data_IF_312926913314
#
_entry.id   IF_312926913314
#
_cell.length_a   1.000
_cell.length_b   1.000
_cell.length_c   1.000
_cell.angle_alpha   90.00
_cell.angle_beta   90.00
_cell.angle_gamma   90.00
#
_symmetry.space_group_name_H-M   'P 1'
#
loop_
_entity.id
_entity.type
_entity.pdbx_description
1 polymer ?
#
# COMPACT_ATOMS: atom_id res chain seq x y z
N UNK A 1 -4.92 -19.22 56.34
CA UNK A 1 -4.39 -18.48 55.39
C UNK A 1 -3.55 -19.19 54.44
N UNK A 2 -3.39 -18.83 53.41
CA UNK A 2 -2.72 -20.26 51.92
C UNK A 2 -1.97 -20.91 52.51
N UNK A 3 -1.86 -21.58 52.14
CA UNK A 3 -0.72 -23.36 52.25
C UNK A 3 0.01 -23.52 51.08
N UNK A 4 1.69 -23.77 51.07
CA UNK A 4 2.70 -23.97 50.31
C UNK A 4 2.78 -25.36 49.87
N UNK A 5 3.14 -25.79 48.62
CA UNK A 5 4.35 -26.88 48.40
C UNK A 5 5.48 -26.58 48.12
N UNK A 6 6.24 -27.30 47.85
CA UNK A 6 8.02 -27.36 47.98
C UNK A 6 9.04 -27.86 47.18
N UNK A 7 9.11 -27.81 46.10
CA UNK A 7 10.39 -28.72 45.79
C UNK A 7 10.88 -30.15 45.74
N UNK A 8 10.98 -30.86 44.83
CA UNK A 8 12.15 -32.26 44.63
C UNK A 8 12.25 -33.19 45.60
N UNK A 9 12.56 -34.64 44.96
CA UNK A 9 13.77 -35.20 45.44
C UNK A 9 14.09 -35.89 44.44
N UNK A 10 15.07 -37.02 44.69
CA UNK A 10 16.01 -38.34 43.79
C UNK A 10 15.46 -39.18 44.59
N UNK A 11 16.31 -40.30 44.10
CA UNK A 11 16.62 -42.24 43.91
C UNK A 11 15.39 -42.73 44.20
N UNK A 12 15.45 -44.83 43.83
CA UNK A 12 16.62 -45.11 44.68
C UNK A 12 17.06 -46.48 43.98
N UNK A 13 17.95 -46.70 43.24
CA UNK A 13 18.90 -48.36 42.91
C UNK A 13 18.77 -49.38 43.95
N UNK A 14 18.69 -50.56 43.02
CA UNK A 14 18.69 -51.92 43.95
C UNK A 14 19.42 -52.76 42.85
N UNK A 15 20.89 -53.52 43.80
CA UNK A 15 21.22 -54.74 42.81
C UNK A 15 21.65 -55.90 44.03
N UNK A 16 21.56 -56.94 43.65
CA UNK A 16 21.06 -58.00 44.31
C UNK A 16 22.48 -59.73 44.06
N UNK A 17 23.22 -59.84 43.99
CA UNK A 17 24.56 -60.64 43.91
C UNK A 17 24.55 -61.53 45.14
N UNK A 18 24.54 -63.34 44.99
CA UNK A 18 24.46 -64.38 45.80
C UNK A 18 25.63 -65.41 45.00
N UNK A 19 26.49 -66.19 45.64
CA UNK A 19 27.62 -66.80 45.26
C UNK A 19 27.46 -68.22 45.74
N UNK A 20 28.52 -69.29 45.10
CA UNK A 20 28.51 -70.60 45.69
C UNK A 20 27.68 -71.65 46.16
N UNK A 21 27.79 -72.80 46.05
CA UNK A 21 28.93 -74.37 45.78
C UNK A 21 27.96 -74.88 44.82
N UNK A 22 29.27 -76.43 44.28
CA UNK A 22 30.81 -76.50 43.58
C UNK A 22 31.15 -78.06 44.51
N UNK A 23 31.02 -78.92 42.86
CA UNK A 23 31.58 -80.26 43.38
C UNK A 23 31.94 -80.68 42.28
N UNK A 24 32.94 -82.45 42.36
CA UNK A 24 33.11 -82.84 41.02
C UNK A 24 32.70 -84.38 41.85
N UNK A 25 33.15 -85.09 41.04
CA UNK A 25 33.91 -85.95 39.53
C UNK A 25 33.22 -87.54 38.90
N UNK A 26 34.14 -88.17 38.03
CA UNK A 26 34.80 -87.98 37.44
C UNK A 26 34.69 -88.09 35.94
N UNK A 27 36.02 -88.20 35.45
CA UNK A 27 36.12 -88.39 33.77
C UNK A 27 35.97 -89.97 33.26
N UNK A 28 35.48 -89.80 31.95
CA UNK A 28 35.81 -91.20 30.70
C UNK A 28 35.53 -90.07 29.38
N UNK A 29 36.21 -90.31 28.69
CA UNK A 29 36.42 -89.88 27.61
C UNK A 29 36.67 -90.38 26.63
N UNK A 30 35.62 -89.41 25.06
CA UNK A 30 35.64 -90.33 23.61
C UNK A 30 35.23 -89.28 23.20
N UNK A 31 36.61 -88.72 22.25
CA UNK A 31 36.17 -88.34 20.80
C UNK A 31 35.87 -86.87 20.84
N UNK A 32 36.04 -85.97 19.43
CA UNK A 32 35.71 -84.82 19.61
C UNK A 32 34.46 -84.51 18.57
N UNK A 33 33.64 -84.89 19.02
CA UNK A 33 32.14 -84.14 18.30
C UNK A 33 32.44 -82.78 18.18
N UNK A 34 32.44 -82.29 16.40
CA UNK A 34 32.28 -81.30 16.10
C UNK A 34 30.95 -80.53 16.47
N UNK A 35 30.72 -80.01 17.66
CA UNK A 35 29.72 -79.80 18.26
C UNK A 35 28.88 -78.74 17.37
N UNK A 36 27.54 -78.99 17.09
CA UNK A 36 26.93 -77.56 16.03
C UNK A 36 27.32 -76.16 17.12
N UNK A 37 28.13 -75.59 16.60
CA UNK A 37 28.08 -73.84 17.40
C UNK A 37 26.27 -73.45 16.96
N UNK A 38 25.49 -73.59 17.80
CA UNK A 38 24.20 -72.86 17.75
C UNK A 38 24.55 -71.69 17.00
N UNK A 39 23.42 -71.47 16.11
CA UNK A 39 23.17 -70.18 14.97
C UNK A 39 23.76 -68.91 16.01
N UNK A 40 23.82 -68.35 15.31
CA UNK A 40 24.63 -66.85 15.97
C UNK A 40 22.84 -66.38 16.74
N UNK A 41 22.66 -65.93 17.45
CA UNK A 41 21.47 -64.95 17.88
C UNK A 41 21.02 -64.18 17.09
N UNK A 42 20.02 -64.76 15.65
CA UNK A 42 20.00 -63.28 14.46
C UNK A 42 18.78 -62.76 15.02
N UNK A 43 18.60 -61.46 14.52
CA UNK A 43 17.36 -60.52 15.20
C UNK A 43 17.49 -59.03 14.32
N UNK A 44 16.22 -58.91 13.58
CA UNK A 44 16.31 -57.52 12.76
C UNK A 44 14.95 -56.76 13.47
N UNK A 45 14.56 -55.82 13.84
CA UNK A 45 13.05 -54.89 14.08
C UNK A 45 13.47 -53.75 14.23
N UNK A 46 12.71 -52.94 13.20
CA UNK A 46 12.39 -51.80 12.97
C UNK A 46 11.77 -51.25 14.51
N UNK A 47 12.40 -50.20 14.75
CA UNK A 47 11.44 -50.01 16.18
C UNK A 47 11.47 -48.56 16.28
N UNK A 48 11.05 -47.69 14.66
CA UNK A 48 11.12 -46.38 14.54
C UNK A 48 10.80 -46.25 13.32
N UNK A 49 9.95 -46.11 12.08
CA UNK A 49 8.30 -46.15 12.79
C UNK A 49 7.89 -47.16 13.31
N UNK A 50 6.79 -47.35 14.12
CA UNK A 50 5.73 -48.27 14.25
C UNK A 50 4.87 -48.81 13.09
N UNK A 51 4.52 -50.01 13.08
CA UNK A 51 3.56 -50.86 12.28
C UNK A 51 2.46 -50.05 11.96
N UNK A 52 2.09 -49.77 11.30
CA UNK A 52 0.51 -49.01 11.08
C UNK A 52 0.72 -47.21 11.38
N UNK A 53 1.75 -46.81 11.65
CA UNK A 53 2.03 -45.80 11.72
C UNK A 53 1.94 -44.77 10.40
N UNK A 54 1.11 -43.51 11.04
CA UNK A 54 0.88 -42.22 10.08
C UNK A 54 2.20 -41.18 10.41
N UNK A 55 2.70 -41.22 9.35
CA UNK A 55 4.29 -40.40 8.99
C UNK A 55 4.28 -38.98 8.11
N UNK A 56 4.65 -38.17 8.66
CA UNK A 56 5.16 -36.87 7.58
C UNK A 56 6.90 -36.22 8.12
N UNK A 57 7.42 -35.57 6.65
CA UNK A 57 8.30 -34.70 6.83
C UNK A 57 9.99 -36.00 7.34
N UNK A 58 10.62 -35.28 7.96
CA UNK A 58 11.55 -36.53 8.44
C UNK A 58 11.61 -37.47 9.38
N UNK A 59 11.83 -38.24 8.91
CA UNK A 59 11.32 -39.56 9.39
C UNK A 59 12.60 -40.33 10.19
N UNK A 60 12.94 -39.73 10.96
CA UNK A 60 14.48 -41.29 11.56
C UNK A 60 13.89 -42.76 11.74
N UNK A 61 13.88 -43.60 10.98
CA UNK A 61 14.44 -44.66 10.50
C UNK A 61 15.36 -45.60 11.67
N UNK A 62 14.74 -46.12 12.97
CA UNK A 62 15.77 -46.86 13.94
C UNK A 62 15.45 -48.47 13.64
N UNK A 63 16.38 -48.85 13.40
CA UNK A 63 16.26 -50.63 13.26
C UNK A 63 17.52 -51.09 14.36
N UNK A 64 16.75 -51.98 15.36
CA UNK A 64 17.61 -52.55 16.59
C UNK A 64 17.70 -54.23 15.83
N UNK A 65 19.37 -54.53 15.77
CA UNK A 65 19.82 -55.86 14.96
C UNK A 65 20.92 -56.25 15.38
N UNK A 66 21.10 -57.63 15.04
CA UNK A 66 21.95 -58.65 15.56
C UNK A 66 23.72 -58.16 14.31
N UNK A 67 23.04 -57.48 13.19
CA UNK A 67 24.58 -56.66 12.65
C UNK A 67 24.17 -55.94 12.13
N UNK A 68 24.46 -54.81 11.28
CA UNK A 68 23.91 -53.40 10.44
C UNK A 68 23.06 -54.36 9.13
N UNK A 69 21.90 -53.48 9.11
CA UNK A 69 21.03 -54.34 8.54
C UNK A 69 20.83 -53.80 7.08
N UNK A 70 20.85 -54.33 5.75
CA UNK A 70 20.51 -53.78 4.77
C UNK A 70 19.20 -52.99 4.90
N UNK A 71 18.71 -51.89 4.17
CA UNK A 71 17.32 -51.00 4.85
C UNK A 71 16.73 -51.28 3.35
N UNK A 72 15.42 -51.28 3.14
CA UNK A 72 14.61 -50.65 2.00
C UNK A 72 13.26 -50.16 2.16
N UNK A 73 13.18 -49.07 1.35
CA UNK A 73 11.88 -48.41 1.10
C UNK A 73 11.35 -49.05 0.07
N UNK A 74 9.70 -49.44 0.10
CA UNK A 74 9.31 -49.70 -1.15
C UNK A 74 10.09 -50.67 -2.16
N UNK A 75 11.02 -51.75 -1.86
CA UNK A 75 11.54 -52.30 -2.86
C UNK A 75 13.01 -51.80 -3.11
N UNK A 76 13.43 -50.24 -3.01
CA UNK A 76 14.59 -49.52 -2.93
C UNK A 76 15.41 -49.70 -2.21
N UNK A 77 16.37 -50.09 -1.96
CA UNK A 77 17.60 -50.64 -1.42
C UNK A 77 18.48 -49.25 -1.19
N UNK A 78 18.29 -49.18 -0.11
CA UNK A 78 18.39 -47.42 0.63
C UNK A 78 19.88 -47.62 0.77
N UNK A 79 20.59 -48.69 1.34
CA UNK A 79 22.10 -48.79 1.97
C UNK A 79 21.93 -49.79 3.26
N UNK A 80 23.12 -50.05 3.95
CA UNK A 80 23.51 -50.51 5.11
C UNK A 80 23.70 -49.76 6.48
N UNK A 81 22.49 -49.64 7.23
CA UNK A 81 21.90 -48.65 8.31
C UNK A 81 21.07 -49.11 9.68
N UNK A 82 21.97 -48.79 10.52
CA UNK A 82 21.08 -49.16 11.78
C UNK A 82 20.31 -47.80 12.43
N UNK A 83 20.47 -46.75 11.38
CA UNK A 83 19.33 -45.51 11.56
C UNK A 83 19.89 -45.01 10.07
N UNK A 84 18.46 -44.64 9.74
CA UNK A 84 18.22 -43.85 8.40
C UNK A 84 16.81 -42.18 8.65
N UNK A 85 17.67 -40.95 8.26
CA UNK A 85 16.84 -40.12 8.16
C UNK A 85 15.90 -40.14 6.40
N UNK A 86 14.87 -40.67 6.70
CA UNK A 86 13.84 -40.70 5.94
C UNK A 86 13.01 -39.50 4.84
N UNK A 87 13.08 -38.91 4.43
CA UNK A 87 12.60 -37.75 4.10
C UNK A 87 11.28 -37.89 3.05
N UNK A 88 9.75 -37.99 3.90
CA UNK A 88 8.96 -38.62 3.30
C UNK A 88 8.22 -37.70 2.13
N UNK A 89 8.58 -36.23 2.29
CA UNK A 89 8.16 -35.46 1.22
C UNK A 89 8.70 -35.68 -0.21
N UNK A 90 9.18 -36.20 -0.37
CA UNK A 90 9.97 -37.29 -1.74
C UNK A 90 9.11 -38.38 -2.10
N UNK A 91 8.24 -38.80 -1.28
CA UNK A 91 7.03 -39.77 -1.39
C UNK A 91 5.92 -39.45 -1.39
N UNK A 92 4.87 -40.08 -2.71
CA UNK A 92 3.64 -39.96 -2.87
C UNK A 92 2.80 -40.51 -0.99
N UNK A 93 1.62 -39.90 -0.95
CA UNK A 93 0.98 -39.45 0.00
C UNK A 93 0.11 -41.30 -0.17
N UNK A 94 0.17 -42.25 1.00
CA UNK A 94 0.02 -43.51 0.85
C UNK A 94 0.33 -44.38 1.65
N UNK A 95 0.46 -45.82 1.64
CA UNK A 95 0.82 -46.66 1.83
C UNK A 95 2.09 -47.52 1.90
N UNK A 96 3.26 -47.03 2.32
CA UNK A 96 4.92 -47.51 2.04
C UNK A 96 5.10 -48.86 2.82
N UNK A 97 6.41 -49.22 2.25
CA UNK A 97 6.66 -50.62 3.53
C UNK A 97 8.16 -50.29 3.19
N UNK A 98 8.37 -50.56 4.61
CA UNK A 98 9.95 -50.36 5.02
C UNK A 98 10.65 -51.64 5.23
N UNK A 99 11.38 -52.14 4.87
CA UNK A 99 11.64 -53.70 4.99
C UNK A 99 13.41 -53.35 5.43
N UNK A 100 14.04 -53.92 6.62
CA UNK A 100 14.89 -54.58 7.61
C UNK A 100 15.88 -56.04 7.38
N UNK A 101 16.77 -55.80 6.44
CA UNK A 101 17.70 -57.39 6.36
C UNK A 101 18.77 -57.52 7.14
N UNK A 102 18.88 -58.94 8.02
CA UNK A 102 20.35 -59.31 8.36
C UNK A 102 20.06 -60.50 7.56
N UNK A 103 21.94 -61.15 7.65
CA UNK A 103 21.65 -62.71 6.58
C UNK A 103 20.92 -63.70 7.45
N UNK A 104 19.31 -63.99 7.07
CA UNK A 104 18.48 -64.75 7.37
C UNK A 104 17.33 -64.70 8.43
N UNK A 105 17.26 -63.34 8.65
CA UNK A 105 16.35 -62.90 9.52
C UNK A 105 15.94 -61.16 8.75
N UNK A 106 14.89 -60.68 8.30
CA UNK A 106 14.17 -59.94 8.34
C UNK A 106 13.02 -59.55 9.30
N UNK A 107 12.69 -57.66 8.52
CA UNK A 107 11.59 -57.45 9.48
C UNK A 107 10.83 -56.79 8.27
N UNK A 108 9.62 -56.14 8.53
CA UNK A 108 8.72 -55.27 7.49
C UNK A 108 7.78 -54.51 8.15
N UNK A 109 7.43 -53.24 8.30
CA UNK A 109 6.66 -52.92 8.27
C UNK A 109 5.75 -51.97 7.45
N UNK A 110 4.56 -51.67 7.60
CA UNK A 110 3.56 -51.04 6.93
C UNK A 110 3.27 -49.58 7.54
N UNK A 111 3.69 -47.85 6.76
CA UNK A 111 3.16 -47.03 7.32
C UNK A 111 2.33 -46.24 6.51
N UNK A 112 1.96 -45.29 6.96
CA UNK A 112 1.28 -44.63 5.86
C UNK A 112 1.73 -43.14 5.76
N UNK A 113 2.37 -42.81 4.98
CA UNK A 113 2.73 -41.12 4.45
C UNK A 113 1.97 -40.16 4.19
N UNK A 114 1.50 -39.69 5.21
CA UNK A 114 0.86 -38.60 4.80
C UNK A 114 1.22 -36.57 5.47
N UNK A 115 1.81 -36.20 4.35
CA UNK A 115 2.41 -35.17 4.30
C UNK A 115 1.41 -33.70 4.38
N UNK A 116 0.13 -33.98 4.25
CA UNK A 116 -0.92 -33.15 3.99
C UNK A 116 -1.75 -33.03 3.02
N UNK A 117 -1.00 -33.80 1.99
CA UNK A 117 -1.93 -34.22 0.80
C UNK A 117 -2.81 -35.08 1.17
N UNK A 118 -4.63 -35.34 0.93
CA UNK A 118 -5.28 -35.98 0.69
C UNK A 118 -5.24 -37.70 -0.76
N UNK A 119 -5.70 -38.06 -0.59
CA UNK A 119 -5.25 -38.96 -2.08
C UNK A 119 -6.39 -37.88 -3.19
N UNK A 120 -6.41 -36.87 -2.96
CA UNK A 120 -6.64 -35.73 -4.11
C UNK A 120 -5.88 -34.61 -3.84
N UNK A 121 -4.48 -34.70 -4.09
CA UNK A 121 -3.51 -33.59 -4.53
C UNK A 121 -4.45 -32.68 -5.43
N UNK A 122 -4.40 -31.51 -5.03
CA UNK A 122 -5.29 -30.63 -5.60
C UNK A 122 -4.64 -29.52 -5.73
N UNK A 123 -4.97 -28.63 -7.85
CA UNK A 123 -4.56 -27.89 -8.05
C UNK A 123 -4.19 -26.45 -7.19
N UNK A 124 -3.21 -25.48 -7.29
CA UNK A 124 -2.98 -24.40 -7.02
C UNK A 124 -4.29 -23.36 -6.78
N UNK A 125 -4.56 -22.30 -5.49
CA UNK A 125 -5.57 -21.62 -5.86
C UNK A 125 -4.24 -20.27 -6.04
N UNK A 126 -4.36 -19.78 -7.22
CA UNK A 126 -3.46 -18.18 -6.78
C UNK A 126 -4.68 -17.25 -7.40
N UNK A 127 -4.26 -16.03 -6.66
CA UNK A 127 -5.32 -14.44 -6.86
C UNK A 127 -4.67 -13.77 -6.68
N UNK A 128 -4.79 -12.89 -8.29
CA UNK A 128 -4.38 -11.47 -7.51
C UNK A 128 -5.07 -10.37 -6.76
N UNK A 129 -4.64 -10.51 -5.49
CA UNK A 129 -4.97 -9.16 -4.54
C UNK A 129 -5.31 -7.81 -5.03
N UNK A 130 -3.87 -7.08 -5.58
CA UNK A 130 -3.89 -5.96 -6.12
C UNK A 130 -3.10 -6.43 -7.41
N UNK A 131 -3.20 -4.92 -8.36
CA UNK A 131 -4.13 -4.10 -8.15
C UNK A 131 -5.23 -4.84 -8.04
N UNK A 132 -6.68 -4.08 -7.80
CA UNK A 132 -7.74 -4.91 -8.41
C UNK A 132 -7.76 -5.03 -9.88
N UNK A 133 -9.10 -5.51 -10.25
CA UNK A 133 -9.26 -6.11 -11.57
C UNK A 133 -10.39 -5.02 -12.23
N UNK A 134 -9.96 -4.50 -13.34
CA UNK A 134 -10.94 -3.17 -13.81
C UNK A 134 -10.17 -2.23 -13.25
N UNK A 135 -9.58 -1.90 -12.52
CA UNK A 135 -8.85 -0.56 -12.13
C UNK A 135 -7.85 -0.08 -13.03
N UNK A 136 -7.80 1.34 -12.47
CA UNK A 136 -6.94 2.07 -13.25
C UNK A 136 -6.01 2.19 -12.99
N UNK A 137 -4.87 2.43 -13.24
CA UNK A 137 -3.13 2.82 -12.84
C UNK A 137 -1.97 3.40 -12.86
N UNK A 138 -1.54 4.07 -12.39
CA UNK A 138 -0.33 5.16 -12.66
C UNK A 138 1.22 4.89 -11.83
N UNK A 139 2.16 5.82 -12.25
CA UNK A 139 3.07 5.53 -11.16
C UNK A 139 3.75 4.55 -11.06
N UNK A 140 3.85 3.59 -9.83
CA UNK A 140 4.16 2.44 -9.16
C UNK A 140 3.59 1.58 -8.49
N UNK A 141 3.20 0.36 -8.99
CA UNK A 141 2.04 -0.24 -8.69
C UNK A 141 2.83 -1.49 -7.86
N UNK A 142 2.00 -1.39 -6.39
CA UNK A 142 2.36 -3.09 -5.84
C UNK A 142 1.54 -3.97 -6.33
N UNK A 143 1.63 -4.80 -7.13
CA UNK A 143 1.23 -6.21 -7.49
C UNK A 143 1.44 -7.12 -6.40
N UNK A 144 0.19 -7.56 -5.61
CA UNK A 144 0.54 -8.78 -4.43
C UNK A 144 -0.70 -10.33 -4.70
N UNK A 145 -0.05 -11.22 -4.55
CA UNK A 145 -0.54 -12.69 -5.39
C UNK A 145 -0.44 -13.57 -4.21
N UNK A 146 -1.70 -13.68 -3.48
CA UNK A 146 -1.81 -15.04 -2.79
C UNK A 146 -1.97 -16.40 -3.25
N UNK A 147 -1.12 -17.22 -2.89
CA UNK A 147 -1.61 -18.87 -3.71
C UNK A 147 -1.74 -19.50 -2.02
N UNK A 148 -3.20 -20.75 -2.38
CA UNK A 148 -3.50 -21.47 -1.30
C UNK A 148 -3.23 -22.91 -1.94
N UNK A 149 -2.33 -23.49 -1.08
CA UNK A 149 -1.80 -24.66 -1.48
C UNK A 149 -1.83 -25.84 -0.42
N UNK A 150 -1.31 -26.99 -0.47
CA UNK A 150 -0.74 -28.19 0.55
C UNK A 150 0.62 -27.86 0.07
N UNK A 151 1.28 -27.83 -0.31
CA UNK A 151 2.82 -27.23 -0.77
C UNK A 151 3.07 -25.89 -0.74
N UNK A 152 4.44 -25.64 -0.02
CA UNK A 152 4.46 -24.40 0.06
C UNK A 152 5.22 -23.49 -1.04
N UNK A 153 3.94 -23.06 -1.95
CA UNK A 153 4.49 -22.52 -3.22
C UNK A 153 4.96 -20.68 -3.51
N UNK A 154 5.22 -20.38 -4.47
CA UNK A 154 5.51 -19.02 -4.71
C UNK A 154 5.29 -18.59 -6.26
N UNK A 155 4.29 -17.73 -6.77
CA UNK A 155 3.83 -17.41 -7.97
C UNK A 155 5.35 -16.71 -8.95
N UNK A 156 4.91 -17.03 -10.17
CA UNK A 156 5.50 -16.49 -11.42
C UNK A 156 4.51 -15.67 -11.56
N UNK A 157 5.15 -14.19 -12.05
CA UNK A 157 4.46 -12.84 -12.17
C UNK A 157 4.09 -12.73 -13.57
N UNK A 158 3.52 -12.61 -14.22
CA UNK A 158 3.83 -11.78 -16.11
C UNK A 158 3.26 -10.64 -16.17
N UNK A 159 3.65 -9.61 -17.06
CA UNK A 159 2.69 -8.52 -17.36
C UNK A 159 2.40 -8.34 -19.01
N UNK A 160 1.94 -8.65 -19.50
CA UNK A 160 1.35 -8.76 -21.43
C UNK A 160 1.95 -9.72 -21.74
N UNK A 161 1.90 -11.00 -20.44
CA UNK A 161 2.19 -11.86 -21.13
C UNK A 161 4.16 -12.26 -21.00
N UNK A 162 4.45 -11.15 -20.28
CA UNK A 162 5.96 -10.97 -20.26
C UNK A 162 6.12 -11.58 -19.11
N UNK A 163 7.58 -12.88 -18.65
CA UNK A 163 7.77 -12.82 -17.17
C UNK A 163 8.18 -12.09 -16.77
N UNK A 164 7.92 -11.80 -15.51
CA UNK A 164 8.72 -10.72 -14.61
C UNK A 164 9.24 -10.92 -13.68
N UNK A 165 8.88 -11.87 -12.82
CA UNK A 165 9.97 -12.39 -11.51
C UNK A 165 8.87 -13.47 -10.86
N UNK A 166 9.26 -14.45 -9.85
CA UNK A 166 9.15 -15.38 -8.98
C UNK A 166 8.84 -14.68 -7.51
N UNK A 167 7.55 -14.19 -7.33
CA UNK A 167 7.60 -13.23 -6.01
C UNK A 167 6.02 -12.96 -5.67
N UNK A 168 5.52 -13.39 -4.34
CA UNK A 168 4.08 -12.69 -4.08
C UNK A 168 3.80 -11.69 -3.80
N UNK A 169 5.09 -11.18 -3.90
CA UNK A 169 4.51 -9.50 -4.06
C UNK A 169 5.68 -8.51 -5.34
N UNK A 170 5.27 -7.34 -5.97
CA UNK A 170 6.79 -7.08 -7.12
C UNK A 170 5.67 -5.52 -6.60
N UNK A 171 6.83 -4.66 -7.25
CA UNK A 171 6.76 -3.25 -6.89
C UNK A 171 7.01 -2.63 -8.90
N UNK A 172 5.34 -2.34 -9.41
CA UNK A 172 5.55 -2.35 -10.87
C UNK A 172 5.51 -0.86 -11.10
N UNK A 173 6.80 -0.19 -11.80
CA UNK A 173 6.33 0.94 -12.49
C UNK A 173 5.82 0.98 -13.83
N UNK A 174 4.63 1.71 -13.94
CA UNK A 174 3.80 1.80 -15.06
C UNK A 174 4.03 2.76 -15.76
N UNK A 175 5.44 3.55 -15.83
CA UNK A 175 5.78 4.41 -16.64
C UNK A 175 6.78 4.24 -17.85
N UNK A 176 6.97 2.47 -17.74
CA UNK A 176 7.55 2.46 -18.96
C UNK A 176 6.91 1.56 -19.29
N UNK A 177 5.04 1.54 -19.43
CA UNK A 177 4.20 0.98 -20.27
C UNK A 177 3.17 1.88 -20.76
N UNK A 178 2.47 1.39 -22.02
CA UNK A 178 1.92 2.80 -22.84
C UNK A 178 0.26 2.89 -22.64
N UNK A 179 -0.40 4.08 -22.31
CA UNK A 179 -1.37 3.93 -21.73
C UNK A 179 -2.56 3.18 -22.57
N UNK A 180 -3.69 2.36 -21.81
CA UNK A 180 -4.10 1.95 -22.17
C UNK A 180 -4.84 0.17 -21.41
N UNK A 181 -5.34 -0.85 -21.80
CA UNK A 181 -5.55 -1.99 -21.30
C UNK A 181 -4.04 -2.66 -21.14
N UNK A 182 -3.85 -3.31 -19.72
CA UNK A 182 -2.75 -4.04 -20.01
C UNK A 182 -3.25 -5.82 -18.81
N UNK A 183 -2.56 -6.70 -19.44
CA UNK A 183 -2.96 -7.43 -18.03
C UNK A 183 -1.70 -8.31 -17.35
N UNK A 184 -2.57 -8.28 -16.12
CA UNK A 184 -0.92 -9.04 -14.87
C UNK A 184 -1.87 -10.36 -15.22
N UNK A 185 -0.95 -11.76 -15.15
CA UNK A 185 -1.30 -12.80 -15.13
C UNK A 185 -0.59 -13.22 -14.11
N UNK A 186 -0.68 -14.44 -13.13
CA UNK A 186 -0.14 -15.00 -12.08
C UNK A 186 -0.39 -16.75 -12.37
N UNK A 187 0.81 -17.43 -12.50
CA UNK A 187 0.78 -18.94 -12.14
C UNK A 187 1.23 -19.44 -10.83
N UNK A 188 1.07 -20.46 -10.37
CA UNK A 188 1.78 -21.39 -9.22
C UNK A 188 1.71 -22.68 -9.69
N UNK A 189 3.14 -23.68 -9.49
CA UNK A 189 2.84 -25.01 -10.11
C UNK A 189 3.38 -25.31 -8.77
N UNK A 190 2.66 -27.07 -8.46
CA UNK A 190 3.14 -27.93 -7.40
C UNK A 190 3.92 -28.71 -7.45
N UNK A 191 4.19 -29.76 -6.60
CA UNK A 191 5.50 -30.68 -6.71
C UNK A 191 4.99 -31.69 -7.64
N UNK A 192 3.87 -32.01 -8.21
CA UNK A 192 3.28 -33.07 -9.01
C UNK A 192 3.10 -32.70 -10.30
N UNK A 193 3.03 -31.25 -11.12
CA UNK A 193 3.12 -30.73 -12.03
C UNK A 193 1.65 -30.41 -12.47
N UNK A 194 0.73 -30.22 -11.50
CA UNK A 194 -0.29 -29.62 -11.53
C UNK A 194 -0.28 -27.85 -11.53
N UNK A 195 -1.11 -26.94 -11.80
CA UNK A 195 -0.98 -25.24 -12.29
C UNK A 195 -2.07 -25.03 -11.91
N UNK A 196 -2.02 -23.36 -10.85
CA UNK A 196 -3.19 -22.26 -10.72
C UNK A 196 -2.63 -21.50 -11.56
N UNK A 197 -3.93 -20.60 -11.56
CA UNK A 197 -3.43 -19.47 -12.42
C UNK A 197 -4.72 -18.26 -12.40
N UNK A 198 -4.17 -17.01 -11.79
CA UNK A 198 -5.55 -15.68 -11.95
C UNK A 198 -4.71 -14.71 -13.12
N UNK A 199 -6.22 -14.03 -13.77
CA UNK A 199 -5.43 -12.87 -14.56
C UNK A 199 -6.79 -11.75 -14.45
N UNK A 200 -5.78 -10.53 -14.18
CA UNK A 200 -7.09 -9.33 -14.35
C UNK A 200 -6.33 -8.15 -15.49
N UNK A 201 -7.50 -7.81 -16.02
CA UNK A 201 -7.03 -6.27 -16.59
C UNK A 201 -7.11 -5.08 -15.85
N UNK A 202 -6.00 -4.24 -16.01
CA UNK A 202 -6.14 -2.97 -15.78
C UNK A 202 -6.05 -1.93 -16.56
N UNK A 203 -6.52 -0.73 -16.88
CA UNK A 203 -5.88 0.56 -17.45
C UNK A 203 -4.72 1.31 -16.78
N UNK A 204 -3.77 0.94 -17.52
CA UNK A 204 -2.63 1.94 -17.12
C UNK A 204 -2.83 3.13 -17.74
N UNK A 205 -3.07 4.46 -16.82
CA UNK A 205 -3.04 5.70 -17.78
C UNK A 205 -2.27 6.70 -16.49
N UNK A 206 -0.87 6.89 -17.52
CA UNK A 206 -0.20 7.87 -17.05
C UNK A 206 -0.14 9.19 -18.20
N UNK A 207 -1.57 9.05 -18.47
CA UNK A 207 -1.93 10.47 -19.08
C UNK A 207 -2.42 11.62 -18.17
N UNK A 208 -2.60 11.69 -17.27
CA UNK A 208 -2.69 12.11 -16.12
C UNK A 208 -1.46 13.27 -16.13
N UNK A 209 -0.43 12.86 -16.58
CA UNK A 209 0.92 13.74 -17.36
C UNK A 209 0.37 13.82 -18.77
N UNK A 210 0.43 15.31 -19.09
CA UNK A 210 -0.52 15.60 -20.97
C UNK A 210 1.17 14.64 -21.50
N UNK A 211 0.88 15.11 -22.83
CA UNK A 211 1.43 14.84 -23.93
C UNK A 211 1.97 15.40 -24.24
N UNK A 212 2.22 16.72 -24.43
CA UNK A 212 2.87 17.90 -23.84
C UNK A 212 3.77 18.02 -22.32
N UNK A 213 4.62 18.91 -22.94
CA UNK A 213 5.78 18.69 -21.52
C UNK A 213 6.95 17.98 -21.67
N UNK A 214 7.95 18.21 -20.95
CA UNK A 214 9.52 17.68 -20.88
C UNK A 214 9.52 15.87 -20.51
N UNK A 215 8.65 15.90 -19.85
CA UNK A 215 8.56 14.42 -19.07
C UNK A 215 9.58 14.87 -17.65
N UNK A 216 9.10 15.65 -16.62
CA UNK A 216 9.65 15.88 -15.42
C UNK A 216 8.40 17.34 -14.64
N UNK A 217 7.44 16.41 -14.33
CA UNK A 217 6.38 16.89 -13.43
C UNK A 217 6.65 17.78 -12.53
N UNK A 218 6.55 19.07 -12.40
CA UNK A 218 7.25 20.20 -11.70
C UNK A 218 5.92 20.35 -11.15
N UNK A 219 6.02 21.42 -9.82
CA UNK A 219 4.80 21.31 -8.92
C UNK A 219 4.76 23.18 -8.82
N UNK A 220 4.11 23.84 -9.48
CA UNK A 220 4.15 25.26 -8.76
C UNK A 220 3.01 25.81 -7.65
N UNK A 221 3.19 26.46 -7.00
CA UNK A 221 2.11 27.27 -6.33
C UNK A 221 2.25 29.07 -6.09
N UNK A 222 1.27 29.50 -6.31
CA UNK A 222 1.12 30.88 -5.58
C UNK A 222 -0.03 30.85 -4.33
N UNK A 223 -0.02 30.77 -3.45
CA UNK A 223 -0.38 31.27 -1.96
C UNK A 223 -0.95 32.87 -2.13
N UNK A 224 -2.21 32.84 -1.19
CA UNK A 224 -1.73 34.78 -0.83
C UNK A 224 -2.95 34.21 0.41
N UNK A 225 -2.73 34.83 1.44
CA UNK A 225 -3.54 34.88 2.64
C UNK A 225 -3.17 36.63 3.49
N UNK A 226 -4.28 37.44 3.67
CA UNK A 226 -4.45 38.68 4.18
C UNK A 226 -5.43 38.78 4.86
N UNK A 227 -4.69 39.24 6.15
CA UNK A 227 -5.93 39.63 7.62
C UNK A 227 -5.30 41.07 7.51
N UNK A 228 -4.45 41.84 7.45
CA UNK A 228 -4.08 43.15 8.01
C UNK A 228 -4.20 44.35 6.35
N UNK A 229 -5.54 44.93 5.61
CA UNK A 229 -5.96 44.76 4.92
C UNK A 229 -5.09 46.55 5.03
N UNK A 230 -4.99 47.36 3.80
CA UNK A 230 -3.73 48.51 3.75
C UNK A 230 -5.25 49.62 3.69
N UNK A 231 -6.26 49.68 3.16
CA UNK A 231 -7.49 51.07 3.84
C UNK A 231 -8.93 49.88 3.84
N UNK A 232 -8.97 48.81 3.90
CA UNK A 232 -10.78 48.16 4.36
C UNK A 232 -10.14 47.40 5.74
N UNK A 233 -11.26 47.24 6.41
CA UNK A 233 -10.87 46.71 7.94
C UNK A 233 -10.38 45.11 7.59
N UNK A 234 -9.52 44.69 8.58
CA UNK A 234 -8.94 43.30 8.84
C UNK A 234 -9.66 42.71 8.93
N UNK A 235 -9.22 41.36 8.92
CA UNK A 235 -9.60 39.54 9.14
C UNK A 235 -8.89 38.94 10.22
N UNK A 236 -9.22 37.88 10.06
CA UNK A 236 -8.22 37.13 11.72
C UNK A 236 -7.13 35.89 11.26
N UNK A 237 -7.59 35.25 10.27
CA UNK A 237 -6.94 33.71 9.98
C UNK A 237 -6.45 33.67 8.79
N UNK A 238 -6.29 34.82 8.42
CA UNK A 238 -6.15 34.17 6.33
C UNK A 238 -4.91 34.37 6.19
N UNK A 239 -3.90 34.24 7.03
CA UNK A 239 -2.05 34.42 7.55
C UNK A 239 -1.99 32.97 7.75
N UNK A 240 -2.71 32.66 8.71
CA UNK A 240 -2.48 31.26 9.17
C UNK A 240 -2.82 30.20 8.10
N UNK A 241 -4.43 30.32 7.36
CA UNK A 241 -4.83 29.61 6.11
C UNK A 241 -3.79 29.14 4.84
N UNK A 242 -2.99 30.31 4.72
CA UNK A 242 -1.71 30.47 4.08
C UNK A 242 -0.51 29.74 4.62
N UNK A 243 -0.41 29.94 5.91
CA UNK A 243 0.79 29.01 6.19
C UNK A 243 0.24 27.51 6.48
N UNK A 244 -0.49 27.09 6.07
CA UNK A 244 -0.94 25.67 6.41
C UNK A 244 -1.05 25.38 5.04
N UNK A 245 -1.72 25.90 4.24
CA UNK A 245 -1.31 25.74 2.84
C UNK A 245 -0.16 25.47 2.21
N UNK A 246 0.70 26.46 2.79
CA UNK A 246 1.93 25.99 2.41
C UNK A 246 3.00 24.80 3.24
N UNK A 247 2.30 24.75 4.53
CA UNK A 247 2.99 23.39 4.84
C UNK A 247 2.15 22.26 4.00
N UNK A 248 1.39 21.83 3.76
CA UNK A 248 1.15 20.83 3.33
C UNK A 248 1.63 20.99 1.11
N UNK A 249 1.66 21.81 0.67
CA UNK A 249 2.13 22.03 -0.78
C UNK A 249 3.96 21.99 -0.73
N UNK A 250 4.76 22.29 0.67
CA UNK A 250 6.20 22.27 1.01
C UNK A 250 5.81 20.83 0.99
N UNK A 251 5.61 20.41 2.09
CA UNK A 251 6.02 18.81 2.17
C UNK A 251 5.74 17.65 0.61
N UNK A 252 4.92 18.63 -0.29
CA UNK A 252 4.40 18.01 -1.47
C UNK A 252 5.22 18.36 -2.16
N UNK A 253 6.97 19.48 -2.23
CA UNK A 253 7.50 19.49 -3.39
C UNK A 253 7.17 20.49 -4.15
N UNK A 254 6.16 21.32 -3.66
CA UNK A 254 6.25 22.69 -4.65
C UNK A 254 6.74 23.50 -4.50
N UNK A 255 7.37 24.40 -5.75
CA UNK A 255 7.97 25.75 -5.75
C UNK A 255 6.56 27.23 -5.65
N UNK A 256 6.93 27.38 -4.25
CA UNK A 256 5.76 28.62 -3.53
C UNK A 256 6.35 29.66 -3.64
N UNK A 257 5.32 30.31 -4.51
CA UNK A 257 5.46 32.02 -4.11
C UNK A 257 4.32 32.25 -3.49
N UNK A 258 4.55 32.90 -1.96
CA UNK A 258 3.76 33.21 -1.14
C UNK A 258 3.82 34.89 -1.02
N UNK A 259 2.08 35.46 -1.03
CA UNK A 259 1.82 36.99 -0.87
C UNK A 259 1.41 36.71 0.50
N UNK A 260 1.12 38.04 1.19
CA UNK A 260 0.28 38.55 2.10
C UNK A 260 0.49 40.09 2.88
N UNK A 261 0.07 40.24 3.63
CA UNK A 261 0.14 41.75 4.23
C UNK A 261 1.06 42.42 4.98
N UNK A 262 1.71 43.10 6.26
CA UNK A 262 2.63 43.51 6.57
C UNK A 262 3.29 42.88 7.69
N UNK A 263 2.25 41.42 8.17
CA UNK A 263 2.89 41.05 9.43
C UNK A 263 3.92 39.84 8.98
N UNK A 264 4.85 39.97 8.35
CA UNK A 264 6.01 39.03 8.01
C UNK A 264 6.65 37.73 8.88
N UNK A 265 6.18 38.11 10.00
CA UNK A 265 6.52 36.89 11.19
C UNK A 265 5.40 35.52 11.31
N UNK A 266 3.97 36.16 10.52
CA UNK A 266 2.91 35.04 10.43
C UNK A 266 3.56 33.78 9.66
N UNK A 267 3.56 34.25 8.37
CA UNK A 267 3.91 33.89 7.30
C UNK A 267 5.12 32.83 7.62
N UNK A 268 5.35 31.35 7.43
CA UNK A 268 6.30 30.76 6.73
C UNK A 268 7.60 30.94 5.83
N UNK A 269 6.96 31.83 4.75
CA UNK A 269 8.05 32.68 3.80
C UNK A 269 7.22 33.90 3.32
N UNK A 270 7.54 34.87 2.90
CA UNK A 270 7.16 35.93 2.49
C UNK A 270 7.65 36.61 0.98
N UNK A 271 7.01 37.10 -0.02
CA UNK A 271 7.79 36.80 -1.29
C UNK A 271 7.45 38.14 -1.26
N UNK A 272 6.67 39.27 -1.15
CA UNK A 272 6.18 40.29 -0.65
C UNK A 272 4.73 40.71 -0.53
N UNK A 273 4.28 41.64 -0.55
CA UNK A 273 2.53 42.29 -0.34
C UNK A 273 1.94 41.87 -0.99
N UNK A 274 0.80 40.84 -1.19
CA UNK A 274 -0.28 40.69 -2.18
C UNK A 274 -1.32 41.78 -2.56
N UNK A 275 -0.33 43.25 -3.63
CA UNK A 275 -0.88 44.19 -4.06
C UNK A 275 -1.58 42.91 -5.64
N UNK A 276 -2.71 43.29 -5.93
CA UNK A 276 -3.50 43.29 -7.18
C UNK A 276 -2.31 42.94 -8.09
N UNK A 277 -1.35 44.01 -8.70
CA UNK A 277 -0.37 43.89 -8.95
C UNK A 277 0.50 42.83 -8.94
N UNK A 278 1.38 42.90 -8.20
CA UNK A 278 1.83 41.60 -7.77
C UNK A 278 1.10 40.38 -7.81
N UNK A 279 -0.09 39.88 -7.40
CA UNK A 279 -0.73 38.70 -7.72
C UNK A 279 -0.99 38.53 -9.13
N UNK A 280 -1.68 39.36 -9.60
CA UNK A 280 -1.75 39.13 -11.17
C UNK A 280 -0.38 39.12 -11.94
N UNK A 281 0.89 39.25 -11.51
CA UNK A 281 2.01 38.88 -12.24
C UNK A 281 2.49 37.41 -11.43
N UNK A 282 2.10 36.96 -9.93
CA UNK A 282 2.83 35.50 -9.56
C UNK A 282 1.85 34.54 -10.43
N UNK A 283 0.68 34.56 -10.79
CA UNK A 283 0.13 33.80 -11.31
C UNK A 283 0.52 34.22 -12.69
N UNK A 284 0.95 34.89 -13.65
CA UNK A 284 1.36 34.87 -15.03
C UNK A 284 2.94 34.38 -14.73
N UNK A 285 3.73 34.84 -13.74
CA UNK A 285 4.96 34.26 -13.63
C UNK A 285 5.14 32.38 -13.66
N UNK A 286 3.79 31.89 -12.82
CA UNK A 286 3.54 30.55 -13.03
C UNK A 286 3.24 29.56 -14.04
N UNK A 287 2.03 30.39 -14.74
CA UNK A 287 1.44 29.98 -16.09
C UNK A 287 2.81 29.57 -16.82
N UNK A 288 3.51 30.93 -17.13
CA UNK A 288 5.39 31.03 -17.85
C UNK A 288 5.77 30.06 -17.59
N UNK A 289 5.82 29.41 -16.34
CA UNK A 289 7.11 28.38 -16.04
C UNK A 289 6.53 27.23 -16.14
N UNK A 290 5.25 26.65 -16.26
CA UNK A 290 4.99 25.72 -16.50
C UNK A 290 4.60 25.17 -17.87
N UNK A 291 5.34 23.73 -18.18
CA UNK A 291 4.96 23.11 -19.51
C UNK A 291 3.20 21.69 -18.75
N UNK A 292 3.02 21.01 -20.23
CA UNK A 292 2.02 20.69 -20.02
C UNK A 292 1.95 19.74 -19.14
N UNK A 293 2.84 19.19 -18.79
CA UNK A 293 3.22 17.84 -17.80
C UNK A 293 2.99 18.34 -15.96
N UNK A 294 3.38 19.40 -16.04
CA UNK A 294 3.55 20.24 -14.51
C UNK A 294 1.63 20.36 -14.16
N UNK A 295 2.32 20.70 -12.77
CA UNK A 295 0.98 20.79 -11.85
C UNK A 295 0.84 22.22 -11.26
N UNK A 296 0.14 23.45 -11.42
CA UNK A 296 -0.22 24.69 -10.78
C UNK A 296 -0.96 24.19 -10.02
N UNK A 297 -0.77 25.21 -8.83
CA UNK A 297 -1.83 25.70 -7.90
C UNK A 297 -1.83 27.02 -7.06
N UNK A 298 -3.13 27.66 -7.10
CA UNK A 298 -3.80 29.02 -7.10
C UNK A 298 -4.79 28.51 -5.62
N UNK A 299 -3.86 29.34 -4.15
CA UNK A 299 -4.90 29.64 -3.24
C UNK A 299 -4.71 30.57 -2.51
N UNK A 300 -5.82 31.18 -2.45
CA UNK A 300 -6.32 32.61 -1.82
C UNK A 300 -7.17 32.56 -0.66
N UNK A 301 -7.16 33.47 0.58
CA UNK A 301 -8.36 33.44 1.74
C UNK A 301 -7.49 34.78 1.49
N UNK A 302 -9.07 35.52 2.28
CA UNK A 302 -9.40 36.78 2.57
C UNK A 302 -10.55 37.25 2.04
N UNK A 303 -10.68 38.85 1.93
CA UNK A 303 -12.01 39.65 2.09
C UNK A 303 -12.32 39.38 0.48
N UNK A 304 -13.59 38.93 0.10
CA UNK A 304 -14.15 39.04 -1.36
C UNK A 304 -15.55 39.66 -1.21
N UNK A 305 -16.20 40.10 -2.57
CA UNK A 305 -17.10 41.35 -2.98
C UNK A 305 -17.82 40.75 -4.57
N UNK A 306 -19.07 41.17 -4.41
CA UNK A 306 -20.00 40.49 -5.25
C UNK A 306 -21.03 41.72 -6.00
N UNK A 307 -21.28 41.97 -6.98
CA UNK A 307 -22.61 42.69 -7.42
C UNK A 307 -23.81 41.88 -7.43
N UNK A 308 -24.37 41.85 -5.96
CA UNK A 308 -25.72 40.89 -6.19
C UNK A 308 -27.19 41.78 -6.68
N UNK A 309 -26.90 42.99 -7.83
CA UNK A 309 -27.82 43.70 -7.86
C UNK A 309 -27.63 43.44 -9.23
N UNK A 310 -27.69 43.35 -10.29
CA UNK A 310 -28.12 43.05 -11.47
C UNK A 310 -28.77 41.94 -11.98
N UNK A 311 -28.98 42.03 -13.37
CA UNK A 311 -28.89 40.39 -14.34
C UNK A 311 -27.57 39.87 -14.23
N UNK A 312 -27.96 38.82 -14.26
CA UNK A 312 -26.72 37.81 -14.11
C UNK A 312 -25.37 37.55 -14.91
N UNK A 313 -25.49 38.14 -16.16
CA UNK A 313 -24.67 39.13 -17.31
C UNK A 313 -24.18 40.25 -16.94
N UNK A 314 -23.81 40.79 -15.68
CA UNK A 314 -23.67 42.11 -15.16
C UNK A 314 -23.51 42.15 -13.79
N UNK A 315 -23.56 40.77 -13.11
CA UNK A 315 -22.68 40.78 -11.88
C UNK A 315 -21.75 40.23 -12.15
N UNK A 316 -20.59 41.22 -11.28
CA UNK A 316 -19.25 40.84 -11.00
C UNK A 316 -18.72 40.45 -9.39
N UNK A 317 -17.55 39.25 -9.65
CA UNK A 317 -17.26 38.94 -8.53
C UNK A 317 -15.65 39.31 -8.36
N UNK A 318 -15.71 39.74 -7.11
CA UNK A 318 -13.83 40.06 -7.00
C UNK A 318 -13.19 39.24 -5.83
N UNK A 319 -11.76 38.95 -5.48
CA UNK A 319 -11.25 38.76 -4.52
C UNK A 319 -10.57 40.63 -4.28
N UNK A 320 -10.87 40.34 -2.81
CA UNK A 320 -9.67 41.87 -2.11
C UNK A 320 -8.51 41.54 -2.24
N UNK A 321 -7.44 42.24 -2.56
CA UNK A 321 -6.23 41.99 -2.54
C UNK A 321 -5.97 43.19 -1.75
N UNK A 322 -4.28 43.33 -1.30
CA UNK A 322 -3.88 43.85 -0.26
C UNK A 322 -4.36 45.22 -0.34
N UNK A 323 -3.70 46.12 -1.46
CA UNK A 323 -4.60 47.54 -1.58
C UNK A 323 -6.01 47.57 -2.07
N UNK A 324 -6.95 46.52 -1.83
CA UNK A 324 -8.06 46.97 -2.43
C UNK A 324 -8.92 48.09 -1.77
N UNK A 325 -9.50 48.60 -3.13
CA UNK A 325 -9.94 50.05 -2.56
C UNK A 325 -8.95 51.25 -2.51
N UNK A 326 -7.46 50.77 -2.30
CA UNK A 326 -6.41 52.01 -2.79
C UNK A 326 -5.79 51.97 -3.76
N UNK A 327 -5.69 50.91 -4.36
CA UNK A 327 -5.20 50.98 -6.27
C UNK A 327 -4.02 51.01 -6.20
N UNK A 328 -2.94 49.62 -6.48
CA UNK A 328 -1.69 50.48 -6.90
C UNK A 328 -0.78 50.22 -8.03
N UNK A 329 0.26 50.68 -8.67
CA UNK A 329 0.66 50.44 -9.87
C UNK A 329 -0.12 50.38 -11.35
N UNK A 330 -1.26 50.54 -11.10
CA UNK A 330 -2.33 50.77 -12.15
C UNK A 330 -3.44 50.26 -12.32
N UNK A 331 -3.72 49.20 -11.45
CA UNK A 331 -5.11 48.16 -10.89
C UNK A 331 -5.78 49.46 -9.67
N UNK A 332 -6.50 48.63 -9.33
CA UNK A 332 -7.48 49.45 -7.72
C UNK A 332 -7.70 48.58 -6.65
N UNK A 333 -7.25 47.37 -7.40
CA UNK A 333 -7.47 46.65 -5.70
C UNK A 333 -8.07 45.41 -5.33
N UNK A 334 -8.80 44.99 -6.70
CA UNK A 334 -9.99 43.95 -6.72
C UNK A 334 -9.78 43.20 -8.15
N UNK A 335 -9.39 42.19 -7.65
CA UNK A 335 -9.16 40.81 -8.67
C UNK A 335 -10.61 41.09 -9.06
N UNK A 336 -11.06 41.32 -10.17
CA UNK A 336 -12.11 40.58 -10.86
C UNK A 336 -12.65 39.36 -11.28
N UNK A 337 -13.68 38.90 -11.50
CA UNK A 337 -13.86 37.24 -12.22
C UNK A 337 -13.30 37.25 -13.55
N UNK A 338 -13.83 38.36 -14.70
CA UNK A 338 -13.19 38.09 -15.99
C UNK A 338 -11.80 38.42 -15.84
N UNK A 339 -10.77 39.16 -15.14
CA UNK A 339 -9.63 39.02 -15.12
C UNK A 339 -9.17 37.79 -14.61
N UNK A 340 -9.28 37.29 -13.37
CA UNK A 340 -8.93 36.03 -12.86
C UNK A 340 -9.52 34.94 -14.23
N UNK A 341 -10.41 34.52 -15.09
CA UNK A 341 -10.59 33.87 -15.98
C UNK A 341 -9.61 34.72 -17.40
N UNK A 342 -9.50 35.54 -17.46
CA UNK A 342 -8.29 36.01 -18.33
C UNK A 342 -6.81 35.67 -17.59
N UNK A 343 -6.72 35.68 -17.21
CA UNK A 343 -5.30 35.05 -16.23
C UNK A 343 -4.88 34.03 -16.34
N UNK A 344 -5.82 32.94 -16.18
CA UNK A 344 -6.13 31.63 -16.26
C UNK A 344 -6.55 31.04 -17.42
N UNK A 345 -6.77 31.81 -18.60
CA UNK A 345 -6.89 31.07 -19.88
C UNK A 345 -5.51 30.91 -20.89
N UNK A 346 -4.03 31.03 -20.02
CA UNK A 346 -3.54 30.59 -20.53
C UNK A 346 -2.55 29.48 -20.28
N UNK A 347 -2.98 28.58 -19.22
CA UNK A 347 -3.03 27.78 -18.55
C UNK A 347 -3.28 26.41 -19.50
N UNK A 348 -2.07 25.69 -19.24
CA UNK A 348 -1.89 24.55 -20.30
C UNK A 348 -1.52 23.00 -19.71
N UNK A 349 -1.63 23.24 -18.35
CA UNK A 349 -1.27 22.08 -17.62
C UNK A 349 -2.39 22.02 -16.42
N UNK A 350 -2.27 20.74 -15.73
CA UNK A 350 -3.48 20.41 -14.60
C UNK A 350 -3.60 21.63 -13.71
N UNK A 351 -4.47 22.34 -13.33
CA UNK A 351 -4.47 23.75 -12.26
C UNK A 351 -5.74 23.58 -11.86
N UNK A 352 -5.24 23.52 -10.27
CA UNK A 352 -6.20 23.60 -9.06
C UNK A 352 -6.11 24.85 -8.28
N UNK A 353 -7.41 25.61 -8.40
CA UNK A 353 -7.69 26.44 -7.75
C UNK A 353 -8.36 26.55 -6.30
N UNK A 354 -8.19 26.98 -4.93
CA UNK A 354 -8.76 27.09 -3.91
C UNK A 354 -9.01 28.99 -3.38
N UNK A 355 -10.51 28.88 -3.10
CA UNK A 355 -10.59 30.65 -2.75
C UNK A 355 -11.36 30.27 -1.54
N UNK A 356 -10.98 31.03 -0.81
CA UNK A 356 -11.74 31.24 1.24
C UNK A 356 -11.92 32.47 0.82
N UNK A 357 -12.90 33.17 0.22
CA UNK A 357 -13.42 34.46 -0.24
C UNK A 357 -14.89 34.66 -0.33
N UNK A 358 -15.52 35.89 0.50
CA UNK A 358 -16.94 36.50 0.23
C UNK A 358 -17.12 36.03 -1.10
N UNK A 359 -18.50 35.56 -1.68
CA UNK A 359 -18.90 35.84 -2.98
C UNK A 359 -18.07 34.79 -3.98
N UNK A 360 -16.83 33.76 -3.32
CA UNK A 360 -16.20 33.20 -4.55
C UNK A 360 -16.40 32.74 -5.34
N UNK A 361 -18.05 31.65 -5.34
CA UNK A 361 -18.31 30.89 -6.34
C UNK A 361 -19.30 31.42 -7.29
N UNK A 362 -18.85 33.34 -7.22
CA UNK A 362 -19.61 33.95 -8.07
C UNK A 362 -18.15 34.12 -9.03
N UNK A 363 -16.57 33.55 -9.21
CA UNK A 363 -15.61 33.93 -9.46
C UNK A 363 -15.25 32.60 -10.59
N UNK A 364 -16.47 32.21 -11.71
CA UNK A 364 -16.63 30.73 -12.21
C UNK A 364 -16.41 31.40 -13.64
N UNK A 365 -15.91 32.18 -14.12
CA UNK A 365 -15.81 32.66 -15.88
C UNK A 365 -14.57 31.56 -16.15
N UNK A 366 -14.10 31.38 -15.43
CA UNK A 366 -13.11 30.61 -15.85
C UNK A 366 -13.47 29.10 -16.64
N UNK A 367 -14.50 28.70 -16.14
CA UNK A 367 -15.43 27.81 -16.66
C UNK A 367 -15.76 28.08 -18.10
N UNK A 368 -15.27 28.92 -18.45
CA UNK A 368 -16.04 29.35 -19.92
C UNK A 368 -14.91 29.64 -20.72
N UNK A 369 -13.63 29.42 -20.14
CA UNK A 369 -12.31 29.33 -21.17
C UNK A 369 -12.00 28.19 -22.32
N UNK A 370 -11.24 28.22 -23.36
CA UNK A 370 -11.04 27.13 -23.74
C UNK A 370 -10.13 26.03 -23.46
N UNK A 371 -9.70 26.40 -21.94
CA UNK A 371 -8.62 25.34 -21.18
C UNK A 371 -9.63 24.56 -20.09
N UNK A 372 -10.83 25.22 -19.90
CA UNK A 372 -11.37 25.17 -18.40
C UNK A 372 -11.49 23.14 -17.94
N UNK A 373 -11.22 22.68 -19.38
CA UNK A 373 -10.99 20.57 -18.77
C UNK A 373 -9.52 20.24 -18.08
N UNK A 374 -8.62 21.64 -17.91
CA UNK A 374 -7.93 21.44 -17.08
C UNK A 374 -8.13 21.98 -15.62
N UNK A 375 -8.56 22.91 -15.50
CA UNK A 375 -9.36 23.23 -13.70
C UNK A 375 -10.04 23.02 -13.11
N UNK A 376 -9.68 22.44 -12.12
CA UNK A 376 -10.86 22.59 -10.93
C UNK A 376 -10.84 23.34 -9.87
N UNK A 377 -11.83 24.04 -9.41
CA UNK A 377 -11.79 24.85 -8.04
C UNK A 377 -12.72 24.87 -7.29
N UNK A 378 -12.33 25.00 -6.04
CA UNK A 378 -13.29 25.06 -4.78
C UNK A 378 -13.28 26.48 -4.09
N UNK A 379 -14.39 26.62 -4.05
CA UNK A 379 -14.60 27.74 -3.12
C UNK A 379 -15.73 27.76 -1.56
N UNK A 380 -15.67 28.39 -0.86
CA UNK A 380 -15.99 28.50 0.10
C UNK A 380 -17.76 28.95 0.21
N UNK A 381 -18.17 29.47 -0.64
CA UNK A 381 -19.51 29.48 -0.75
C UNK A 381 -20.02 30.21 -2.15
N UNK A 382 -21.35 30.41 -2.17
CA UNK A 382 -22.01 30.81 -3.21
C UNK A 382 -21.91 32.16 -4.04
N UNK A 383 -21.92 32.78 -5.36
CA UNK A 383 -22.12 34.30 -6.33
C UNK A 383 -22.55 34.84 -4.75
N UNK A 384 -23.00 34.58 -3.91
CA UNK A 384 -24.11 35.70 -3.33
C UNK A 384 -23.42 34.93 -1.75
N UNK A 385 -23.19 34.21 -1.13
CA UNK A 385 -22.77 33.76 -0.13
C UNK A 385 -21.52 34.49 0.29
N UNK A 386 -21.09 34.06 1.84
CA UNK A 386 -19.69 34.38 2.75
C UNK A 386 -18.82 33.30 3.20
N UNK A 387 -17.64 33.40 3.29
CA UNK A 387 -16.80 32.94 4.18
C UNK A 387 -16.22 33.09 5.21
N UNK A 388 -16.19 32.32 6.45
CA UNK A 388 -15.77 32.66 7.90
C UNK A 388 -14.35 32.68 8.77
N UNK A 389 -13.97 33.34 9.27
CA UNK A 389 -13.22 33.50 9.89
C UNK A 389 -13.79 32.51 11.46
N UNK A 390 -12.78 31.48 12.19
CA UNK A 390 -13.21 30.58 13.15
C UNK A 390 -11.78 30.54 14.46
N UNK A 391 -12.34 30.82 15.32
CA UNK A 391 -11.18 31.78 16.49
C UNK A 391 -11.20 30.07 16.86
N UNK A 392 -12.08 29.24 17.40
CA UNK A 392 -11.38 27.92 17.52
C UNK A 392 -10.59 27.24 16.97
N UNK A 393 -11.21 26.69 15.62
CA UNK A 393 -9.68 26.53 14.97
C UNK A 393 -8.08 27.63 14.72
N UNK A 394 -8.78 28.83 14.53
CA UNK A 394 -7.47 29.86 14.15
C UNK A 394 -7.51 29.46 12.84
N UNK A 395 -8.42 29.71 12.03
CA UNK A 395 -8.50 29.40 10.50
C UNK A 395 -9.43 30.11 9.65
N UNK A 396 -9.43 30.28 8.34
CA UNK A 396 -10.20 30.06 7.43
C UNK A 396 -11.75 28.82 7.48
N UNK A 397 -12.82 28.91 7.71
CA UNK A 397 -13.72 27.41 8.11
C UNK A 397 -13.74 26.68 7.08
N UNK A 398 -13.37 27.42 6.03
CA UNK A 398 -12.95 26.44 4.58
C UNK A 398 -12.08 25.86 4.64
N UNK A 399 -10.76 26.45 4.52
CA UNK A 399 -9.63 26.21 5.28
C UNK A 399 -9.51 24.94 5.80
N UNK A 400 -10.05 25.36 7.00
CA UNK A 400 -10.21 23.96 7.92
C UNK A 400 -10.88 22.75 7.78
N UNK A 401 -12.01 23.06 7.00
CA UNK A 401 -12.69 21.74 6.74
C UNK A 401 -12.22 21.21 5.40
N UNK A 402 -11.50 21.74 4.54
CA UNK A 402 -10.88 21.50 3.30
C UNK A 402 -9.70 20.56 3.37
N UNK A 403 -8.22 21.26 3.85
CA UNK A 403 -6.95 20.93 3.91
C UNK A 403 -6.80 20.39 5.35
N UNK A 404 -7.29 20.57 6.65
CA UNK A 404 -7.10 19.80 7.92
C UNK A 404 -7.87 18.54 8.49
N UNK A 405 -9.66 18.84 8.26
CA UNK A 405 -10.77 17.94 8.54
C UNK A 405 -10.60 17.30 7.31
N UNK A 406 -10.50 17.42 6.16
CA UNK A 406 -10.50 16.54 4.96
C UNK A 406 -9.21 15.93 4.76
N UNK A 407 -8.53 16.64 4.07
CA UNK A 407 -7.29 15.98 3.20
C UNK A 407 -6.18 15.77 4.21
N UNK A 408 -6.14 16.29 5.14
CA UNK A 408 -5.24 15.92 6.18
C UNK A 408 -5.05 15.07 7.04
N UNK A 409 -6.60 14.92 7.95
CA UNK A 409 -7.22 14.53 9.05
C UNK A 409 -7.77 12.87 8.77
N UNK A 410 -8.56 13.48 7.80
CA UNK A 410 -9.60 11.93 6.68
C UNK A 410 -8.57 11.22 6.04
N UNK A 411 -8.16 12.23 4.93
CA UNK A 411 -7.14 11.57 4.10
C UNK A 411 -5.25 10.97 3.88
N UNK A 412 -4.87 11.82 5.78
CA UNK A 412 -3.95 11.77 5.82
C UNK A 412 -2.49 12.20 4.76
N UNK A 413 -3.47 13.33 4.30
CA UNK A 413 -2.30 14.33 3.66
C UNK A 413 -1.64 13.82 2.30
N UNK A 414 -2.16 12.53 2.13
CA UNK A 414 -1.83 12.14 0.74
C UNK A 414 -2.17 12.76 -0.48
N UNK A 415 -0.89 12.73 -1.56
CA UNK A 415 -1.31 12.85 -3.08
C UNK A 415 -2.30 12.34 -3.66
N UNK A 416 -2.03 11.21 -3.03
CA UNK A 416 -2.79 9.80 -4.27
C UNK A 416 -4.28 10.00 -4.18
N UNK A 417 -4.71 11.21 -3.68
CA UNK A 417 -6.10 11.40 -3.71
C UNK A 417 -6.67 12.80 -4.19
N UNK A 418 -7.93 12.52 -4.60
CA UNK A 418 -8.19 13.24 -5.41
C UNK A 418 -9.04 14.28 -4.68
N UNK A 419 -8.77 15.65 -5.22
CA UNK A 419 -9.70 17.03 -4.96
C UNK A 419 -11.00 16.56 -4.84
N UNK A 420 -11.80 16.45 -5.96
CA UNK A 420 -13.43 15.63 -5.70
C UNK A 420 -13.73 15.09 -4.49
N UNK A 421 -12.87 13.95 -4.20
CA UNK A 421 -13.35 13.00 -3.30
C UNK A 421 -12.76 14.20 -1.85
N UNK A 422 -11.91 15.14 -1.71
CA UNK A 422 -11.32 15.95 -0.41
C UNK A 422 -12.59 17.21 -0.36
N UNK A 423 -13.03 17.65 -1.51
CA UNK A 423 -14.20 18.25 -1.25
C UNK A 423 -15.59 17.73 -1.41
N UNK A 424 -15.55 16.88 -1.08
CA UNK A 424 -16.93 15.80 -1.21
C UNK A 424 -17.21 15.70 0.53
N UNK A 425 -15.59 14.97 0.94
CA UNK A 425 -15.90 15.03 2.50
C UNK A 425 -16.18 16.40 2.99
N UNK A 426 -15.15 17.30 2.85
CA UNK A 426 -15.18 18.27 3.27
C UNK A 426 -16.52 19.29 3.42
N UNK A 427 -17.15 19.21 1.92
CA UNK A 427 -18.20 19.78 2.04
C UNK A 427 -19.55 19.17 3.16
N UNK A 428 -19.36 18.18 3.14
CA UNK A 428 -20.74 16.53 3.62
C UNK A 428 -20.58 17.00 5.05
N UNK A 429 -19.31 17.74 5.96
CA UNK A 429 -19.31 17.95 7.28
C UNK A 429 -19.22 19.41 7.70
N UNK A 430 -18.71 20.29 6.33
CA UNK A 430 -19.25 21.53 6.75
C UNK A 430 -20.51 21.94 7.43
N UNK A 431 -20.36 22.89 8.19
CA UNK A 431 -21.76 23.34 9.43
C UNK A 431 -22.67 24.38 8.46
N UNK A 432 -22.18 24.70 7.18
CA UNK A 432 -22.80 26.17 6.73
C UNK A 432 -23.58 25.60 5.34
N UNK A 433 -24.66 26.05 4.80
CA UNK A 433 -25.01 25.55 3.62
C UNK A 433 -26.05 26.60 2.70
N UNK A 434 -27.14 26.18 1.89
CA UNK A 434 -27.55 27.42 1.11
C UNK A 434 -26.65 28.65 0.20
N UNK A 435 -26.61 29.98 0.61
CA UNK A 435 -25.65 30.72 0.19
C UNK A 435 -24.31 30.60 0.71
N UNK A 436 -24.27 30.07 1.73
CA UNK A 436 -22.55 30.22 2.49
C UNK A 436 -22.37 28.18 2.12
N UNK A 437 -22.90 27.53 1.19
CA UNK A 437 -22.50 26.08 0.77
C UNK A 437 -21.16 26.24 -0.03
N UNK A 438 -19.98 25.52 0.40
CA UNK A 438 -18.95 25.47 -0.73
C UNK A 438 -19.46 25.15 -1.99
N UNK A 439 -19.00 25.63 -2.87
CA UNK A 439 -19.25 24.95 -4.71
C UNK A 439 -17.74 24.43 -5.08
N UNK A 440 -17.99 23.56 -5.83
CA UNK A 440 -16.78 22.94 -6.68
C UNK A 440 -17.06 23.67 -8.42
N UNK A 441 -15.92 23.56 -8.89
CA UNK A 441 -16.06 23.89 -10.60
C UNK A 441 -15.12 22.96 -11.39
N UNK A 442 -15.91 22.09 -11.52
CA UNK A 442 -14.52 21.07 -12.81
C UNK A 442 -15.19 21.24 -13.99
N UNK A 443 -14.30 21.42 -15.00
CA UNK A 443 -14.23 21.63 -16.51
C UNK A 443 -14.15 20.02 -17.04
N UNK A 444 -13.73 19.40 -16.47
CA UNK A 444 -13.39 17.49 -16.84
C UNK A 444 -13.81 16.59 -15.97
N UNK A 445 -15.40 16.53 -15.72
CA UNK A 445 -16.06 15.39 -15.05
C UNK A 445 -16.01 13.84 -15.38
N UNK A 446 -14.62 13.78 -16.06
CA UNK A 446 -14.08 12.76 -16.62
C UNK A 446 -12.80 12.01 -15.69
N UNK A 447 -11.92 13.10 -15.78
CA UNK A 447 -10.74 12.67 -14.84
C UNK A 447 -10.78 13.65 -13.23
N UNK A 448 -10.02 13.03 -12.67
CA UNK A 448 -9.92 13.68 -11.12
C UNK A 448 -8.42 14.39 -10.97
N UNK A 449 -8.61 15.43 -9.98
CA UNK A 449 -7.50 16.53 -9.64
C UNK A 449 -6.82 16.14 -8.63
N UNK A 450 -5.54 15.69 -9.16
CA UNK A 450 -3.97 15.02 -8.02
C UNK A 450 -3.17 16.08 -7.85
N UNK A 451 -2.84 16.20 -6.69
CA UNK A 451 -1.57 17.76 -6.02
C UNK A 451 -0.56 17.22 -6.14
#
# INVERSE_FOLDING_TARGET
MCAKMKKNKTFLLLISIALIVGLMAPMIGAGPTVGLRAPPNRWCTITNPTNGETVSGIVTITIDASSTPKLFIDSNNMGDYDTYDWDTTAYADGSHTIQAKVPGVEDTITVTVDNGGGTTDNPPVVTIDSPAGGSTVSDTVTISVSVTDEDSLTPDIYIDGIYITTASTYDWDTTAYADGGHTIYAEATDTVGQTGSDEISVTVDNSGGSTGGDGIVNRYAVIVGISDYKDISDLSYCDEDASDWYGQLYAMGYTIKLYGDGHTSNYPKHDGYATESTVKAAITNMINSADEDDIIVFVSSGHGGGQTTGPPSSRHQFLCMWDCGAGENGEDGYLYDDEFAQLFAAAICQTFIFLDHCYAGGMNELMSNSNSQLIYMATTCTDNGYGYDDPDSQNGLWTHYFLEVSWQNHYGGSYTIDMESVFAYAQSVYPYGGGDEPQEFDGNTSQYCYL
#
